data_IF_988664417065
#
_entry.id   IF_988664417065
#
_cell.length_a   1.000
_cell.length_b   1.000
_cell.length_c   1.000
_cell.angle_alpha   90.00
_cell.angle_beta   90.00
_cell.angle_gamma   90.00
#
_symmetry.space_group_name_H-M   'P 1'
#
loop_
_entity.id
_entity.type
_entity.pdbx_description
1 polymer ?
#
# COMPACT_ATOMS: atom_id res chain seq x y z
N UNK A 1 -7.60 8.42 25.88
CA UNK A 1 -6.60 8.33 25.25
C UNK A 1 -5.88 8.26 23.65
N UNK A 2 -4.88 8.97 23.47
CA UNK A 2 -4.52 8.98 22.41
C UNK A 2 -2.92 8.61 22.27
N UNK A 3 -2.86 7.35 21.15
CA UNK A 3 -1.38 6.73 21.34
C UNK A 3 -1.20 7.25 19.42
N UNK A 4 0.20 7.40 19.57
CA UNK A 4 1.03 7.95 18.62
C UNK A 4 2.14 6.54 18.11
N UNK A 5 1.79 5.66 18.00
CA UNK A 5 2.94 4.76 17.47
C UNK A 5 3.65 4.92 16.23
N UNK A 6 5.20 5.39 16.40
CA UNK A 6 5.76 5.29 15.44
C UNK A 6 6.64 3.77 15.82
N UNK A 7 6.68 3.46 13.17
CA UNK A 7 6.35 2.00 13.48
C UNK A 7 8.02 1.81 12.93
N UNK A 8 9.16 2.55 13.06
CA UNK A 8 10.22 2.25 13.23
C UNK A 8 11.40 3.14 14.61
N UNK A 9 12.12 2.98 14.64
CA UNK A 9 13.13 3.99 14.46
C UNK A 9 14.11 5.24 13.70
N UNK A 10 14.69 5.79 14.15
CA UNK A 10 15.05 7.48 13.38
C UNK A 10 13.98 8.36 13.11
N UNK A 11 13.15 8.97 14.08
CA UNK A 11 12.26 9.66 13.92
C UNK A 11 12.68 11.12 13.95
N UNK A 12 12.97 12.10 13.68
CA UNK A 12 13.17 13.54 13.48
C UNK A 12 12.49 14.16 14.14
N UNK A 13 13.18 15.75 14.25
CA UNK A 13 12.00 17.10 14.53
C UNK A 13 11.22 17.11 13.73
N UNK A 14 10.78 16.74 12.25
CA UNK A 14 10.50 17.01 11.68
C UNK A 14 9.03 16.11 11.92
N UNK A 15 9.26 14.92 12.09
CA UNK A 15 8.09 13.93 12.37
C UNK A 15 7.15 14.27 13.95
N UNK A 16 7.96 14.70 14.58
CA UNK A 16 7.41 15.50 16.31
C UNK A 16 6.65 16.17 15.54
N UNK A 17 7.45 17.62 15.10
CA UNK A 17 7.01 18.39 15.07
C UNK A 17 5.65 18.74 13.86
N UNK A 18 5.18 17.39 13.02
CA UNK A 18 4.25 16.98 12.33
C UNK A 18 3.20 16.77 13.25
N UNK A 19 3.46 15.64 13.59
CA UNK A 19 3.01 15.19 15.36
C UNK A 19 2.25 16.22 16.13
N UNK A 20 2.64 16.96 16.43
CA UNK A 20 2.53 18.13 17.48
C UNK A 20 1.66 19.47 16.51
N UNK A 21 1.70 19.38 15.40
CA UNK A 21 0.48 20.01 14.96
C UNK A 21 -0.41 19.60 14.31
N UNK A 22 -0.49 18.38 13.56
CA UNK A 22 -1.42 17.43 13.37
C UNK A 22 -2.83 16.96 14.10
N UNK A 23 -2.01 16.87 15.91
CA UNK A 23 -3.00 15.52 16.32
C UNK A 23 -2.85 16.52 17.82
N UNK A 24 -1.31 16.40 18.36
CA UNK A 24 -1.22 17.12 19.55
C UNK A 24 -2.40 18.27 20.18
N UNK A 25 -1.91 19.23 19.16
CA UNK A 25 -1.65 20.37 19.54
C UNK A 25 -3.58 20.36 19.64
N UNK A 26 -4.11 20.62 17.95
CA UNK A 26 -5.43 20.47 18.30
C UNK A 26 -6.08 19.97 19.20
N UNK A 27 -5.66 18.36 19.63
CA UNK A 27 -6.72 17.60 20.72
C UNK A 27 -6.73 18.44 21.82
N UNK A 28 -5.11 19.11 22.30
CA UNK A 28 -4.92 19.69 23.42
C UNK A 28 -5.63 21.22 23.88
N UNK A 29 -5.81 21.80 22.44
CA UNK A 29 -6.73 22.54 22.67
C UNK A 29 -8.12 22.57 23.23
N UNK A 30 -8.61 21.58 22.03
CA UNK A 30 -10.01 20.90 22.25
C UNK A 30 -10.67 20.38 23.55
N UNK A 31 -9.23 20.09 24.06
CA UNK A 31 -9.58 19.40 25.45
C UNK A 31 -9.59 20.34 26.66
N UNK A 32 -8.75 21.75 26.12
CA UNK A 32 -8.90 22.91 26.64
C UNK A 32 -8.20 22.55 28.56
N UNK A 33 -7.32 22.30 28.67
CA UNK A 33 -7.05 21.52 29.88
C UNK A 33 -6.74 23.07 30.79
N UNK A 34 -6.79 22.72 32.13
CA UNK A 34 -6.19 23.23 33.33
C UNK A 34 -5.01 23.76 33.69
N UNK A 35 -4.39 22.26 33.60
CA UNK A 35 -2.57 21.85 33.83
C UNK A 35 -2.21 21.20 32.51
N UNK A 36 -1.21 21.18 32.46
CA UNK A 36 -0.22 20.09 31.43
C UNK A 36 0.92 19.90 32.36
N UNK A 37 0.66 18.18 32.17
CA UNK A 37 2.26 17.48 33.14
C UNK A 37 2.58 16.98 31.82
N UNK A 38 3.98 16.68 31.87
CA UNK A 38 4.81 16.01 30.36
C UNK A 38 5.63 15.28 31.74
N UNK A 39 5.27 13.99 31.19
CA UNK A 39 6.51 12.49 31.53
C UNK A 39 7.77 12.99 30.60
N UNK A 40 8.84 13.73 31.10
CA UNK A 40 9.87 14.18 29.97
C UNK A 40 11.09 13.12 29.54
N UNK A 41 10.55 11.98 29.17
CA UNK A 41 11.93 11.45 28.88
C UNK A 41 12.45 12.34 27.22
N UNK A 42 13.81 11.55 27.38
CA UNK A 42 14.81 11.98 26.87
C UNK A 42 15.60 11.33 26.18
N UNK A 43 15.03 9.87 25.96
CA UNK A 43 15.52 8.78 25.18
C UNK A 43 15.38 8.84 23.48
N UNK A 44 14.03 9.78 23.66
CA UNK A 44 14.29 10.24 22.34
C UNK A 44 15.15 11.12 21.12
N UNK A 45 16.11 11.58 21.95
CA UNK A 45 17.14 12.58 21.61
C UNK A 45 17.99 11.84 20.75
N UNK A 46 18.62 12.28 19.74
CA UNK A 46 19.59 12.25 19.26
C UNK A 46 20.91 11.53 19.84
N UNK A 47 21.16 10.83 19.56
CA UNK A 47 22.48 10.06 20.24
C UNK A 47 22.07 8.97 21.44
N UNK A 48 20.98 8.88 21.66
CA UNK A 48 20.51 7.84 22.74
C UNK A 48 20.64 6.65 22.21
N UNK A 49 20.91 5.73 23.31
CA UNK A 49 21.25 4.16 22.58
C UNK A 49 20.23 3.33 22.45
N UNK A 50 18.67 3.85 23.73
CA UNK A 50 17.91 2.87 23.55
C UNK A 50 16.72 2.97 22.47
N UNK A 51 16.20 4.53 22.50
CA UNK A 51 15.68 5.38 21.34
C UNK A 51 15.22 5.43 20.08
N UNK A 52 16.79 5.55 19.62
CA UNK A 52 17.13 5.58 18.26
C UNK A 52 16.57 6.54 17.55
N UNK A 53 16.05 7.70 17.70
CA UNK A 53 15.60 8.58 17.40
C UNK A 53 16.91 9.70 17.56
N UNK A 54 15.98 10.56 16.51
CA UNK A 54 16.94 11.94 16.20
C UNK A 54 16.41 13.15 16.37
N UNK A 55 15.47 13.18 17.63
CA UNK A 55 14.93 14.71 18.24
C UNK A 55 15.98 15.39 18.80
N UNK A 56 16.05 16.47 18.14
CA UNK A 56 17.54 17.62 18.25
C UNK A 56 17.09 18.10 20.00
N UNK A 57 17.77 18.93 20.72
CA UNK A 57 17.41 20.19 21.76
C UNK A 57 16.45 21.07 21.23
N UNK A 58 16.26 21.35 20.17
CA UNK A 58 15.49 22.18 19.43
C UNK A 58 14.04 21.66 19.68
N UNK A 59 14.40 20.57 18.97
CA UNK A 59 12.96 19.71 18.57
C UNK A 59 12.25 19.72 20.13
N UNK A 60 13.05 19.46 21.31
CA UNK A 60 12.26 18.97 22.79
C UNK A 60 11.89 20.74 23.31
N UNK A 61 12.10 22.03 22.47
CA UNK A 61 12.40 22.96 23.20
C UNK A 61 10.84 23.69 22.37
N UNK A 62 10.59 23.50 21.55
CA UNK A 62 9.64 23.80 20.19
C UNK A 62 8.33 22.91 20.69
N UNK A 63 8.64 21.70 21.04
CA UNK A 63 7.51 21.26 21.87
C UNK A 63 6.90 21.19 23.15
N UNK A 64 8.01 21.51 23.95
CA UNK A 64 7.73 22.56 25.34
C UNK A 64 6.91 24.24 24.63
N UNK A 65 7.21 24.85 24.27
CA UNK A 65 6.74 25.56 23.48
C UNK A 65 5.61 25.97 23.10
N UNK A 66 5.40 24.68 22.40
CA UNK A 66 4.17 24.82 21.93
C UNK A 66 2.66 24.31 22.97
N UNK A 67 3.21 23.45 24.09
CA UNK A 67 2.49 23.23 25.52
C UNK A 67 2.18 24.09 26.37
N UNK A 68 3.34 25.02 26.20
CA UNK A 68 2.89 26.18 27.14
C UNK A 68 1.89 27.53 26.72
N UNK A 69 1.38 27.19 25.92
CA UNK A 69 0.62 27.85 25.15
C UNK A 69 -0.95 27.60 26.41
N UNK A 70 -1.01 26.58 26.44
CA UNK A 70 -2.15 25.93 26.91
C UNK A 70 -2.18 26.30 28.57
N UNK A 71 -3.15 26.64 29.36
CA UNK A 71 -3.70 26.28 30.42
C UNK A 71 -3.12 27.62 31.24
N UNK A 72 -2.98 28.41 30.11
CA UNK A 72 -2.90 29.83 30.79
C UNK A 72 -1.34 29.49 31.02
N UNK A 73 0.03 28.73 30.50
CA UNK A 73 1.26 28.56 30.62
C UNK A 73 1.52 27.57 32.11
N UNK A 74 0.49 27.06 32.51
CA UNK A 74 0.74 26.09 33.78
C UNK A 74 1.51 24.94 33.20
N UNK A 75 2.62 24.40 32.81
CA UNK A 75 2.92 23.62 32.53
C UNK A 75 3.96 22.85 33.40
N UNK A 76 4.18 21.41 33.91
CA UNK A 76 5.06 20.97 34.62
C UNK A 76 6.20 20.42 33.64
N UNK A 77 7.22 20.06 33.93
CA UNK A 77 8.05 18.65 33.17
C UNK A 77 8.55 18.02 34.15
N UNK A 78 8.20 16.88 33.97
CA UNK A 78 8.58 15.81 34.95
C UNK A 78 9.46 14.70 34.36
N UNK A 79 10.94 15.09 34.52
CA UNK A 79 12.22 14.14 34.17
C UNK A 79 12.10 12.55 34.49
N UNK A 80 11.91 12.22 33.39
CA UNK A 80 11.79 10.43 33.37
C UNK A 80 13.05 10.03 32.61
N UNK A 81 12.72 9.28 31.45
CA UNK A 81 13.79 8.48 31.12
C UNK A 81 15.02 9.17 30.01
N UNK A 82 16.31 8.57 29.66
CA UNK A 82 17.14 9.26 28.91
C UNK A 82 18.63 8.47 29.12
N UNK A 83 18.86 7.67 28.17
CA UNK A 83 20.39 6.96 28.59
C UNK A 83 21.61 7.48 28.15
N UNK A 84 21.73 8.43 27.58
CA UNK A 84 22.59 9.28 27.41
C UNK A 84 22.78 10.57 27.85
N UNK A 85 23.90 11.08 28.52
CA UNK A 85 24.01 11.88 29.70
C UNK A 85 24.15 13.16 29.05
N UNK A 86 24.64 13.78 27.98
CA UNK A 86 24.89 14.70 26.62
C UNK A 86 23.72 15.03 26.06
N UNK A 87 22.80 13.93 25.98
CA UNK A 87 21.79 14.54 24.94
C UNK A 87 20.88 14.61 25.89
N UNK A 88 20.32 14.21 27.26
CA UNK A 88 19.92 14.29 28.36
C UNK A 88 19.90 15.74 28.71
N UNK A 89 21.07 16.88 28.92
CA UNK A 89 21.63 18.07 29.16
C UNK A 89 21.03 18.83 28.71
N UNK A 90 21.41 18.40 27.44
CA UNK A 90 21.29 19.47 26.19
C UNK A 90 19.93 19.62 25.87
N UNK A 91 18.82 18.12 25.71
CA UNK A 91 17.66 18.87 26.06
C UNK A 91 16.85 19.49 26.68
N UNK A 92 17.03 18.62 28.03
CA UNK A 92 16.67 19.18 29.02
C UNK A 92 16.63 20.76 29.19
N UNK A 93 17.97 21.33 29.31
CA UNK A 93 18.23 22.77 29.14
C UNK A 93 17.60 23.87 28.24
N UNK A 94 17.52 22.82 26.90
CA UNK A 94 16.40 23.38 25.69
C UNK A 94 15.19 23.78 26.51
N UNK A 95 14.32 23.02 27.01
CA UNK A 95 13.37 22.63 27.46
C UNK A 95 13.13 23.99 28.82
N UNK A 96 14.07 24.01 29.74
CA UNK A 96 13.90 24.80 30.72
C UNK A 96 14.23 26.67 30.09
N UNK A 97 14.90 26.56 28.90
CA UNK A 97 15.38 27.55 28.21
C UNK A 97 13.63 28.48 27.96
N UNK A 98 13.14 27.56 27.41
CA UNK A 98 11.76 28.12 27.07
C UNK A 98 10.75 27.71 28.22
N UNK A 99 10.51 27.72 29.41
CA UNK A 99 10.52 27.68 30.24
C UNK A 99 9.84 29.40 30.77
N UNK A 100 11.46 29.77 30.93
CA UNK A 100 12.05 30.65 31.33
C UNK A 100 11.90 32.05 30.32
N UNK A 101 11.27 31.35 29.01
CA UNK A 101 10.67 32.30 28.50
C UNK A 101 11.33 32.67 27.20
N UNK A 102 12.80 31.95 26.86
CA UNK A 102 13.30 32.62 26.17
C UNK A 102 12.91 31.92 24.46
N UNK A 103 12.68 32.15 23.37
CA UNK A 103 12.41 31.88 22.00
C UNK A 103 13.40 30.39 21.88
N UNK A 104 12.67 29.25 21.20
CA UNK A 104 13.40 28.01 20.75
C UNK A 104 14.08 28.07 19.83
N UNK A 105 15.11 27.39 19.55
CA UNK A 105 16.20 27.49 18.54
C UNK A 105 15.41 27.10 17.85
N UNK A 106 16.36 27.89 16.21
CA UNK A 106 15.58 27.67 14.77
C UNK A 106 15.59 26.16 14.66
N UNK A 107 14.51 25.81 13.73
CA UNK A 107 14.64 24.26 12.78
C UNK A 107 14.52 24.37 11.70
N UNK A 108 15.43 23.24 10.89
CA UNK A 108 15.30 23.51 9.70
C UNK A 108 13.85 23.59 9.26
N UNK A 109 14.03 23.07 7.87
CA UNK A 109 12.86 22.73 7.11
C UNK A 109 11.80 21.43 7.47
N UNK A 110 10.58 21.68 8.45
CA UNK A 110 9.73 20.51 8.30
C UNK A 110 9.03 20.06 7.42
N UNK A 111 9.91 18.53 7.25
CA UNK A 111 9.51 17.80 6.09
C UNK A 111 9.32 16.30 6.89
N UNK A 112 8.59 15.96 7.06
CA UNK A 112 7.62 14.65 7.73
C UNK A 112 8.50 13.70 6.93
N UNK A 113 8.70 12.45 7.27
CA UNK A 113 8.87 10.93 6.91
C UNK A 113 7.68 10.24 6.59
N UNK A 114 7.66 9.27 5.72
CA UNK A 114 6.55 9.24 4.90
C UNK A 114 5.78 8.68 5.71
N UNK A 115 6.38 7.68 6.35
CA UNK A 115 5.80 6.69 7.92
C UNK A 115 5.76 7.49 8.83
N UNK A 116 6.10 8.49 8.89
CA UNK A 116 5.60 9.33 9.96
C UNK A 116 3.70 9.87 9.67
N UNK A 117 3.92 10.39 7.98
CA UNK A 117 2.25 10.65 7.67
C UNK A 117 1.30 9.55 7.48
N UNK A 118 1.59 7.89 7.19
CA UNK A 118 0.82 7.24 7.27
C UNK A 118 0.54 7.50 8.74
N UNK A 119 1.36 6.90 9.67
CA UNK A 119 1.07 7.11 11.52
C UNK A 119 -0.05 7.87 11.64
N UNK A 120 0.32 9.45 11.54
CA UNK A 120 -0.10 10.25 11.93
C UNK A 120 -1.87 10.04 11.11
N UNK A 121 -1.98 9.96 9.86
CA UNK A 121 -2.86 10.07 8.89
C UNK A 121 -3.68 8.13 10.06
N UNK A 122 -3.18 7.52 10.18
CA UNK A 122 -3.75 6.14 11.11
C UNK A 122 -4.47 6.62 12.17
N UNK A 123 -3.55 7.65 12.76
CA UNK A 123 -3.66 8.26 14.44
C UNK A 123 -5.25 8.93 14.41
N UNK A 124 -4.90 9.98 13.22
CA UNK A 124 -6.56 11.05 12.91
C UNK A 124 -7.63 9.88 12.40
N UNK A 125 -7.33 8.82 11.49
CA UNK A 125 -8.70 7.96 11.48
C UNK A 125 -9.34 7.47 12.40
N UNK A 126 -8.27 7.07 13.78
CA UNK A 126 -8.74 6.59 14.73
C UNK A 126 -9.29 7.58 15.92
N UNK A 127 -9.15 8.86 16.01
CA UNK A 127 -9.02 9.81 16.74
C UNK A 127 -10.01 10.01 16.52
N UNK A 128 -10.59 10.66 15.25
CA UNK A 128 -11.71 11.55 14.78
C UNK A 128 -13.02 10.71 14.53
N UNK A 129 -13.39 9.99 15.59
CA UNK A 129 -14.51 10.02 15.93
C UNK A 129 -14.89 10.41 17.47
N UNK A 130 -13.61 11.04 18.12
CA UNK A 130 -13.78 11.42 19.48
C UNK A 130 -13.40 12.62 19.63
N UNK A 131 -13.08 13.46 18.24
CA UNK A 131 -12.18 14.90 18.19
C UNK A 131 -12.69 15.37 17.38
N UNK A 132 -13.22 16.77 17.27
CA UNK A 132 -13.80 17.49 16.40
C UNK A 132 -12.97 18.22 15.58
N UNK A 133 -11.66 18.42 15.83
CA UNK A 133 -10.50 19.03 15.84
C UNK A 133 -9.76 18.44 14.63
N UNK A 134 -10.27 16.77 14.68
CA UNK A 134 -9.75 15.75 13.80
C UNK A 134 -10.46 15.54 12.65
N UNK A 135 -9.80 16.02 11.36
CA UNK A 135 -10.60 15.78 9.82
C UNK A 135 -9.37 14.75 9.10
N UNK A 136 -9.72 14.17 8.23
CA UNK A 136 -11.56 13.59 8.01
C UNK A 136 -11.99 12.36 8.88
N UNK A 137 -13.64 12.30 9.34
CA UNK A 137 -14.41 11.82 10.10
C UNK A 137 -14.13 10.20 9.40
N UNK A 138 -13.93 8.98 9.58
CA UNK A 138 -13.70 7.93 9.14
C UNK A 138 -14.90 6.88 10.09
N UNK A 139 -16.22 6.68 8.62
CA UNK A 139 -16.54 5.76 8.97
C UNK A 139 -16.52 4.38 8.71
N UNK A 140 -16.39 3.32 9.53
CA UNK A 140 -15.88 2.23 8.98
C UNK A 140 -17.42 1.31 8.59
N UNK A 141 -16.49 -0.08 8.16
CA UNK A 141 -17.78 -0.56 7.19
C UNK A 141 -19.20 -1.25 8.76
N UNK A 142 -18.08 -1.34 10.19
CA UNK A 142 -19.46 -1.98 11.11
C UNK A 142 -20.01 -0.18 11.76
N UNK A 143 -20.41 1.00 11.29
CA UNK A 143 -20.82 1.76 11.35
C UNK A 143 -22.33 1.57 10.24
N UNK A 144 -22.55 1.26 10.16
CA UNK A 144 -23.59 0.65 9.40
C UNK A 144 -24.72 0.16 9.67
N UNK A 145 -26.00 0.63 8.88
CA UNK A 145 -27.49 0.19 9.48
C UNK A 145 -27.68 -1.21 9.10
N UNK A 146 -28.27 -2.01 9.85
CA UNK A 146 -28.67 -3.51 9.51
C UNK A 146 -29.70 -3.75 8.44
N UNK A 147 -29.43 -4.39 7.53
CA UNK A 147 -29.76 -3.97 6.17
C UNK A 147 -29.34 -3.49 4.49
N UNK A 148 -28.14 -2.75 4.98
CA UNK A 148 -27.65 -2.39 4.04
C UNK A 148 -26.21 -3.18 3.08
N UNK A 149 -26.42 -3.18 2.06
CA UNK A 149 -25.67 -4.16 1.31
C UNK A 149 -24.17 -3.38 1.38
N UNK A 150 -23.31 -4.22 1.25
CA UNK A 150 -21.66 -3.98 1.79
C UNK A 150 -21.09 -4.43 -0.11
N UNK A 151 -21.02 -3.84 -0.75
CA UNK A 151 -19.89 -4.11 -2.14
C UNK A 151 -18.69 -3.76 -1.67
N UNK A 152 -17.61 -4.84 -1.87
CA UNK A 152 -16.33 -4.37 -1.98
C UNK A 152 -15.93 -3.56 -2.85
N UNK A 153 -14.76 -3.05 -3.22
CA UNK A 153 -14.59 -2.08 -4.36
C UNK A 153 -13.95 -2.80 -5.49
N UNK A 154 -12.99 -3.61 -5.19
CA UNK A 154 -12.85 -5.03 -6.46
C UNK A 154 -13.77 -5.57 -6.51
N UNK A 155 -14.87 -6.47 -5.70
CA UNK A 155 -15.70 -7.00 -6.62
C UNK A 155 -16.30 -6.40 -7.56
N UNK A 156 -16.43 -5.30 -7.00
CA UNK A 156 -17.06 -4.27 -8.14
C UNK A 156 -16.15 -4.15 -9.49
N UNK A 157 -15.35 -4.01 -9.18
CA UNK A 157 -13.85 -3.75 -10.29
C UNK A 157 -13.92 -4.75 -11.25
N UNK A 158 -14.03 -5.74 -10.43
CA UNK A 158 -13.87 -7.53 -10.82
C UNK A 158 -15.38 -7.55 -12.20
N UNK A 159 -16.56 -7.34 -11.44
CA UNK A 159 -17.85 -7.45 -11.69
C UNK A 159 -17.87 -6.34 -13.82
N UNK A 160 -17.54 -5.11 -13.11
CA UNK A 160 -17.08 -4.23 -14.37
C UNK A 160 -16.12 -4.45 -14.96
N UNK A 161 -15.20 -5.30 -15.18
CA UNK A 161 -14.16 -5.59 -16.07
C UNK A 161 -14.78 -7.43 -16.67
N UNK A 162 -15.62 -7.80 -16.26
CA UNK A 162 -16.02 -9.44 -16.57
C UNK A 162 -16.45 -8.98 -18.03
N UNK A 163 -18.21 -7.94 -17.26
CA UNK A 163 -19.14 -7.44 -18.03
C UNK A 163 -18.07 -6.41 -19.48
N UNK A 164 -17.53 -5.80 -19.17
CA UNK A 164 -17.12 -4.82 -20.50
C UNK A 164 -16.63 -5.86 -21.12
N UNK A 165 -15.46 -6.63 -20.91
CA UNK A 165 -14.30 -7.41 -21.03
C UNK A 165 -15.09 -8.19 -22.43
N UNK A 166 -16.07 -9.22 -22.08
CA UNK A 166 -16.99 -9.96 -22.70
C UNK A 166 -18.34 -8.71 -23.64
N UNK A 167 -18.46 -8.16 -23.19
CA UNK A 167 -19.58 -7.16 -23.91
C UNK A 167 -18.87 -6.69 -25.13
N UNK A 168 -17.57 -6.45 -25.50
CA UNK A 168 -16.66 -5.66 -25.95
C UNK A 168 -15.75 -6.34 -27.06
N UNK A 169 -15.52 -7.68 -26.65
CA UNK A 169 -14.87 -8.45 -26.99
C UNK A 169 -14.71 -10.06 -27.14
N UNK A 170 -15.61 -10.04 -26.64
CA UNK A 170 -16.61 -11.62 -26.21
C UNK A 170 -15.33 -12.56 -25.45
N UNK A 171 -14.30 -11.57 -23.94
CA UNK A 171 -13.69 -12.41 -23.53
C UNK A 171 -14.75 -13.40 -22.70
N UNK A 172 -14.72 -14.89 -22.14
CA UNK A 172 -15.31 -15.83 -21.04
C UNK A 172 -14.54 -16.11 -19.94
N UNK A 173 -15.14 -15.39 -19.04
CA UNK A 173 -13.83 -16.44 -17.72
C UNK A 173 -13.74 -17.44 -17.60
N UNK A 174 -12.73 -17.68 -17.47
CA UNK A 174 -12.19 -19.17 -17.16
C UNK A 174 -12.92 -19.65 -15.92
N UNK A 175 -13.65 -21.14 -16.36
CA UNK A 175 -14.18 -22.06 -15.33
C UNK A 175 -12.97 -22.24 -14.21
N UNK A 176 -13.05 -22.50 -12.67
CA UNK A 176 -12.44 -22.96 -12.08
C UNK A 176 -13.29 -23.92 -11.04
N UNK A 177 -12.62 -24.83 -10.37
CA UNK A 177 -13.56 -25.85 -9.90
C UNK A 177 -13.57 -24.90 -8.62
N UNK A 178 -14.75 -25.28 -7.78
CA UNK A 178 -14.94 -25.07 -6.63
C UNK A 178 -13.90 -25.53 -5.64
N UNK A 179 -12.84 -25.79 -5.55
CA UNK A 179 -11.87 -25.89 -4.83
C UNK A 179 -10.82 -24.50 -4.51
N UNK A 180 -10.17 -24.57 -3.97
CA UNK A 180 -9.10 -23.41 -3.87
C UNK A 180 -8.92 -22.86 -4.44
N UNK A 181 -8.71 -22.70 -5.77
CA UNK A 181 -8.67 -22.05 -6.71
C UNK A 181 -9.89 -20.89 -7.16
N UNK A 182 -10.51 -21.84 -7.62
CA UNK A 182 -12.40 -21.39 -7.43
C UNK A 182 -12.81 -20.36 -6.14
N UNK A 183 -12.25 -20.39 -5.14
CA UNK A 183 -13.01 -19.67 -4.39
C UNK A 183 -12.28 -18.32 -4.22
N UNK A 184 -11.08 -18.43 -4.77
CA UNK A 184 -10.42 -17.49 -4.89
C UNK A 184 -10.05 -16.56 -6.50
N UNK A 185 -10.10 -17.27 -7.28
CA UNK A 185 -9.87 -16.16 -8.45
C UNK A 185 -10.93 -16.67 -9.54
N UNK A 186 -11.77 -16.70 -9.01
CA UNK A 186 -13.27 -16.85 -9.96
C UNK A 186 -13.42 -15.70 -10.77
N UNK A 187 -13.68 -14.95 -11.59
CA UNK A 187 -14.18 -14.19 -12.65
C UNK A 187 -12.66 -13.31 -12.40
N UNK A 188 -11.49 -14.15 -12.23
CA UNK A 188 -9.61 -12.83 -12.21
C UNK A 188 -9.36 -13.64 -13.01
N UNK A 189 -9.72 -14.88 -14.25
CA UNK A 189 -8.73 -15.05 -15.65
C UNK A 189 -10.53 -15.22 -16.37
N UNK A 190 -9.23 -14.42 -17.14
CA UNK A 190 -10.67 -14.80 -18.99
C UNK A 190 -9.54 -14.80 -20.09
N UNK A 191 -10.52 -15.33 -20.98
CA UNK A 191 -9.65 -16.07 -22.31
C UNK A 191 -10.91 -15.59 -23.39
N UNK A 192 -10.04 -15.08 -24.83
CA UNK A 192 -10.91 -15.29 -25.72
C UNK A 192 -11.63 -16.95 -26.28
N UNK A 193 -12.96 -16.20 -26.40
CA UNK A 193 -13.95 -17.91 -27.12
C UNK A 193 -13.15 -18.53 -27.85
N UNK A 194 -12.34 -17.89 -28.71
CA UNK A 194 -11.49 -18.95 -30.13
C UNK A 194 -10.34 -19.12 -29.72
N UNK A 195 -10.10 -19.02 -28.56
CA UNK A 195 -8.22 -19.32 -27.98
C UNK A 195 -7.56 -20.44 -29.02
N UNK A 196 -7.93 -21.72 -29.14
CA UNK A 196 -7.83 -22.59 -29.45
C UNK A 196 -7.69 -22.16 -30.87
N UNK A 197 -8.14 -21.67 -31.77
CA UNK A 197 -8.01 -21.62 -33.31
C UNK A 197 -6.67 -20.23 -33.40
N UNK A 198 -6.22 -19.64 -32.19
CA UNK A 198 -5.24 -18.19 -32.74
C UNK A 198 -4.08 -19.24 -32.70
N UNK A 199 -3.12 -18.40 -33.95
CA UNK A 199 -1.90 -18.98 -33.99
C UNK A 199 -0.65 -18.59 -32.69
N UNK A 200 -1.88 -16.75 -32.32
CA UNK A 200 -0.58 -16.45 -31.19
C UNK A 200 -1.37 -15.84 -30.31
N UNK A 201 -1.13 -16.31 -28.81
CA UNK A 201 -1.67 -16.21 -27.81
C UNK A 201 -0.66 -15.47 -26.80
N UNK A 202 -1.40 -14.30 -26.18
CA UNK A 202 -1.03 -13.78 -25.17
C UNK A 202 -1.22 -14.33 -23.90
N UNK A 203 -0.23 -14.48 -23.22
CA UNK A 203 -0.61 -14.65 -21.77
C UNK A 203 -0.46 -13.30 -20.23
N UNK A 204 -1.12 -13.29 -20.26
CA UNK A 204 -0.98 -11.92 -19.86
C UNK A 204 -1.67 -11.60 -18.31
N UNK A 205 -0.43 -11.51 -17.55
CA UNK A 205 -0.66 -11.56 -15.83
C UNK A 205 -0.29 -9.99 -15.18
N UNK A 206 -1.53 -9.76 -14.60
CA UNK A 206 -1.22 -8.37 -14.61
C UNK A 206 -2.18 -7.91 -12.55
N UNK A 207 -1.58 -6.80 -11.92
CA UNK A 207 -2.59 -6.47 -10.86
C UNK A 207 -3.40 -5.51 -11.68
N UNK A 208 -4.69 -6.04 -10.32
CA UNK A 208 -6.35 -5.14 -10.78
C UNK A 208 -5.95 -3.67 -10.47
N UNK A 209 -6.95 -2.93 -11.80
CA UNK A 209 -7.41 -1.89 -11.91
C UNK A 209 -7.22 -0.94 -10.59
N UNK A 210 -6.38 0.77 -10.75
CA UNK A 210 -6.71 1.24 -9.97
C UNK A 210 -7.90 1.93 -9.56
N UNK A 211 -8.20 2.57 -8.58
CA UNK A 211 -9.25 3.92 -8.14
C UNK A 211 -8.18 5.21 -7.80
N UNK A 212 -8.66 5.97 -8.20
CA UNK A 212 -8.68 7.78 -8.05
C UNK A 212 -9.69 8.26 -7.35
N UNK A 213 -9.75 8.27 -5.73
CA UNK A 213 -10.99 8.84 -5.15
C UNK A 213 -10.54 10.13 -4.90
N UNK A 214 -11.63 11.13 -5.23
CA UNK A 214 -11.56 12.40 -4.80
C UNK A 214 -12.53 12.44 -3.47
N UNK A 215 -11.84 12.02 -2.49
CA UNK A 215 -12.80 12.49 -0.70
C UNK A 215 -13.03 13.52 -0.72
N UNK A 216 -14.50 13.65 0.22
CA UNK A 216 -14.36 15.18 0.94
C UNK A 216 -13.22 15.18 2.04
N UNK A 217 -13.13 16.45 2.44
CA UNK A 217 -11.93 16.58 3.48
C UNK A 217 -12.33 16.77 4.65
N UNK A 218 -13.72 16.96 5.52
CA UNK A 218 -14.62 16.11 6.14
C UNK A 218 -14.58 14.98 6.38
N UNK A 219 -14.42 13.79 5.75
CA UNK A 219 -15.28 12.50 6.02
C UNK A 219 -14.48 11.43 4.73
N UNK A 220 -14.35 10.54 4.93
CA UNK A 220 -13.44 9.24 3.81
C UNK A 220 -15.24 8.90 3.39
N UNK A 221 -16.10 9.67 2.86
CA UNK A 221 -17.07 9.37 1.70
C UNK A 221 -16.19 9.93 0.46
N UNK A 222 -16.24 9.03 -0.83
CA UNK A 222 -15.83 9.42 -2.14
C UNK A 222 -16.87 10.55 -2.73
N UNK A 223 -16.00 11.24 -3.46
CA UNK A 223 -16.95 12.07 -4.62
C UNK A 223 -17.08 11.17 -5.95
N UNK A 224 -17.99 10.44 -6.06
CA UNK A 224 -18.08 9.53 -7.14
C UNK A 224 -18.20 10.51 -8.37
N UNK A 225 -18.54 11.52 -8.50
CA UNK A 225 -18.72 12.49 -9.98
C UNK A 225 -17.11 12.95 -10.40
N UNK A 226 -16.35 12.95 -9.53
CA UNK A 226 -14.82 13.50 -9.51
C UNK A 226 -13.92 12.07 -9.11
N UNK A 227 -14.46 10.76 -8.67
CA UNK A 227 -13.74 9.73 -8.45
C UNK A 227 -13.94 8.95 -10.07
N UNK A 228 -12.65 8.02 -10.63
CA UNK A 228 -12.67 7.53 -11.66
C UNK A 228 -11.83 5.91 -11.33
N UNK A 229 -11.89 5.11 -11.85
CA UNK A 229 -11.29 3.87 -12.49
C UNK A 229 -10.46 3.99 -13.10
N UNK A 230 -8.70 3.95 -12.87
CA UNK A 230 -8.27 3.26 -13.88
C UNK A 230 -7.50 2.30 -14.46
N UNK A 231 -7.78 1.89 -15.02
CA UNK A 231 -7.46 0.46 -16.10
C UNK A 231 -6.50 0.49 -16.85
N UNK A 232 -5.14 0.67 -16.39
CA UNK A 232 -3.98 1.02 -16.77
C UNK A 232 -3.76 -0.43 -18.27
N UNK A 233 -3.93 -1.20 -17.90
CA UNK A 233 -3.85 -2.72 -19.02
C UNK A 233 -4.91 -2.64 -19.96
N UNK A 234 -6.16 -1.78 -19.89
CA UNK A 234 -7.24 -1.96 -21.17
C UNK A 234 -6.52 -1.57 -22.43
N UNK A 235 -5.43 -1.14 -22.54
CA UNK A 235 -5.23 -0.64 -23.93
C UNK A 235 -4.48 -1.26 -24.52
N UNK A 236 -3.59 -2.65 -24.11
CA UNK A 236 -2.81 -3.76 -24.26
C UNK A 236 -3.99 -4.45 -24.81
N UNK A 237 -4.73 -5.14 -23.86
CA UNK A 237 -5.47 -5.96 -24.11
C UNK A 237 -6.91 -5.45 -25.27
N UNK A 238 -6.92 -4.52 -25.78
CA UNK A 238 -7.50 -3.77 -27.18
C UNK A 238 -6.53 -3.73 -28.10
N UNK A 239 -5.35 -3.76 -27.93
CA UNK A 239 -4.49 -3.84 -29.14
C UNK A 239 -4.09 -5.33 -29.76
N UNK A 240 -4.28 -6.38 -28.21
CA UNK A 240 -3.58 -7.63 -28.73
C UNK A 240 -4.84 -8.26 -29.50
N UNK A 241 -6.23 -7.69 -29.18
CA UNK A 241 -7.35 -8.38 -29.72
C UNK A 241 -7.82 -7.41 -31.09
N UNK A 242 -7.46 -6.67 -31.16
CA UNK A 242 -7.45 -5.36 -32.23
C UNK A 242 -6.98 -6.20 -33.68
N UNK A 243 -5.35 -7.03 -33.25
CA UNK A 243 -4.62 -8.20 -33.98
C UNK A 243 -4.97 -9.41 -33.83
N UNK A 244 -6.01 -9.62 -33.74
CA UNK A 244 -6.44 -10.66 -33.95
C UNK A 244 -5.85 -11.73 -33.43
N UNK A 245 -5.16 -11.70 -32.32
CA UNK A 245 -4.56 -12.48 -31.42
C UNK A 245 -5.38 -13.18 -30.62
N UNK A 246 -5.10 -14.32 -29.65
CA UNK A 246 -5.21 -14.67 -28.51
C UNK A 246 -5.14 -13.91 -27.65
N UNK A 247 -5.81 -14.17 -26.39
CA UNK A 247 -5.75 -13.97 -25.31
C UNK A 247 -5.96 -14.52 -23.69
N UNK A 248 -5.16 -14.61 -22.93
CA UNK A 248 -5.32 -15.32 -21.55
C UNK A 248 -5.24 -14.11 -20.94
N UNK A 249 -6.03 -13.47 -20.08
CA UNK A 249 -5.95 -12.51 -19.17
C UNK A 249 -6.18 -12.55 -17.59
N UNK A 250 -5.10 -12.41 -16.68
CA UNK A 250 -4.99 -13.11 -15.02
C UNK A 250 -5.05 -11.52 -14.45
N UNK A 251 -5.80 -11.37 -13.65
CA UNK A 251 -5.86 -9.88 -12.73
C UNK A 251 -5.36 -10.93 -11.29
N UNK A 252 -4.75 -9.78 -10.86
CA UNK A 252 -4.00 -10.25 -9.66
C UNK A 252 -5.16 -9.43 -8.86
N UNK A 253 -5.85 -9.79 -7.40
CA UNK A 253 -6.44 -9.20 -6.64
C UNK A 253 -5.30 -8.33 -5.48
N UNK A 254 -5.62 -7.15 -4.81
CA UNK A 254 -5.08 -6.34 -3.83
C UNK A 254 -4.73 -7.99 -3.23
N UNK A 255 -3.87 -7.34 -2.12
CA UNK A 255 -3.60 -8.56 -1.05
C UNK A 255 -4.38 -7.76 0.30
N UNK A 256 -5.11 -8.68 0.84
CA UNK A 256 -6.12 -8.57 2.15
C UNK A 256 -5.52 -9.23 3.16
N UNK A 257 -3.81 -9.76 3.21
CA UNK A 257 -3.86 -10.28 4.32
C UNK A 257 -3.56 -11.78 3.92
N UNK A 258 -1.84 -11.74 4.72
CA UNK A 258 -1.03 -12.83 4.04
C UNK A 258 0.07 -13.57 2.95
N UNK A 259 0.61 -12.27 3.01
CA UNK A 259 1.52 -12.40 1.31
C UNK A 259 2.12 -13.86 1.14
N UNK A 260 2.37 -15.10 1.75
CA UNK A 260 3.12 -15.91 1.60
C UNK A 260 2.19 -17.01 1.03
N UNK A 261 1.26 -17.06 1.55
CA UNK A 261 0.22 -17.78 0.82
C UNK A 261 -0.54 -17.41 -0.25
N UNK A 262 -0.64 -16.12 -0.87
CA UNK A 262 -0.78 -15.44 -2.48
C UNK A 262 0.10 -15.97 -3.76
N UNK A 263 1.68 -16.07 -3.37
CA UNK A 263 2.49 -16.12 -4.51
C UNK A 263 2.09 -17.64 -4.70
N UNK A 264 1.23 -19.17 -3.42
CA UNK A 264 1.89 -19.89 -4.00
C UNK A 264 0.41 -20.27 -4.68
N UNK A 265 -0.85 -19.72 -4.47
CA UNK A 265 -1.81 -19.80 -5.28
C UNK A 265 -1.61 -19.32 -6.29
N UNK A 266 -0.89 -18.30 -6.83
CA UNK A 266 -1.45 -17.58 -7.75
C UNK A 266 -0.42 -18.48 -8.88
N UNK A 267 0.64 -19.22 -8.38
CA UNK A 267 1.32 -19.85 -9.26
C UNK A 267 1.03 -20.95 -9.44
N UNK A 268 -0.59 -21.79 -8.86
CA UNK A 268 -1.03 -22.57 -9.17
C UNK A 268 -2.06 -22.65 -9.66
N UNK A 269 -2.72 -21.52 -9.97
CA UNK A 269 -3.33 -21.01 -11.14
C UNK A 269 -2.84 -20.84 -12.42
N UNK A 270 -1.34 -20.22 -12.52
CA UNK A 270 -1.28 -19.82 -13.79
C UNK A 270 -0.67 -20.89 -14.29
N UNK A 271 -0.03 -22.53 -13.31
CA UNK A 271 0.36 -23.52 -13.92
C UNK A 271 -1.38 -24.32 -14.87
N UNK A 272 -2.25 -24.25 -13.59
CA UNK A 272 -3.29 -24.44 -14.44
C UNK A 272 -3.98 -24.26 -15.64
N UNK A 273 -3.92 -22.89 -15.77
CA UNK A 273 -4.43 -22.11 -16.92
C UNK A 273 -3.17 -22.74 -18.29
N UNK A 274 -2.06 -22.55 -18.28
CA UNK A 274 -1.12 -23.40 -18.83
C UNK A 274 -1.41 -24.53 -19.35
N UNK A 275 -1.52 -25.68 -18.37
CA UNK A 275 -1.74 -27.03 -18.93
C UNK A 275 -3.06 -27.50 -19.40
N UNK A 276 -4.21 -26.56 -18.99
CA UNK A 276 -5.69 -26.63 -19.51
C UNK A 276 -5.89 -25.87 -20.86
N UNK A 277 -5.53 -24.73 -20.92
CA UNK A 277 -5.40 -23.76 -22.32
C UNK A 277 -4.40 -23.19 -23.34
N UNK A 278 -3.12 -23.63 -22.65
CA UNK A 278 -1.75 -23.49 -23.67
C UNK A 278 -1.86 -24.94 -24.60
N UNK A 279 -1.11 -25.85 -23.36
CA UNK A 279 -0.82 -27.24 -23.52
C UNK A 279 -1.51 -28.37 -24.39
N UNK A 280 -3.01 -27.94 -23.91
CA UNK A 280 -4.16 -28.42 -24.74
C UNK A 280 -4.27 -27.75 -25.61
N UNK A 281 -3.68 -26.93 -26.19
CA UNK A 281 -3.77 -26.23 -27.36
C UNK A 281 -2.98 -26.24 -28.74
N UNK A 282 -3.25 -26.25 -29.84
CA UNK A 282 -2.74 -25.79 -31.04
C UNK A 282 -1.72 -24.80 -30.89
N UNK A 283 -2.09 -24.04 -30.29
CA UNK A 283 -1.16 -22.93 -30.16
C UNK A 283 0.49 -23.02 -30.71
N UNK A 284 0.91 -21.74 -30.61
CA UNK A 284 2.46 -22.59 -31.53
C UNK A 284 3.17 -21.02 -31.17
N UNK A 285 2.57 -20.04 -30.69
CA UNK A 285 3.44 -18.82 -30.33
C UNK A 285 2.56 -18.27 -29.14
N UNK A 286 3.22 -18.50 -27.90
CA UNK A 286 2.89 -17.57 -26.97
C UNK A 286 3.87 -16.49 -26.47
N UNK A 287 3.44 -15.27 -26.13
CA UNK A 287 3.84 -14.34 -25.57
C UNK A 287 3.84 -13.98 -24.49
N UNK A 288 4.43 -14.44 -23.31
CA UNK A 288 4.21 -13.47 -21.59
C UNK A 288 4.17 -12.19 -21.36
N UNK A 289 3.49 -11.96 -20.77
CA UNK A 289 3.35 -10.31 -20.24
C UNK A 289 2.84 -10.32 -18.86
N UNK A 290 4.01 -10.28 -18.03
CA UNK A 290 3.96 -9.67 -16.62
C UNK A 290 3.81 -8.26 -16.29
N UNK A 291 3.13 -7.70 -15.73
CA UNK A 291 3.05 -6.67 -15.05
C UNK A 291 2.60 -6.53 -13.48
N UNK A 292 3.45 -5.41 -12.82
CA UNK A 292 3.65 -5.31 -11.48
C UNK A 292 3.68 -6.82 -10.86
N UNK A 293 2.89 -7.50 -10.08
CA UNK A 293 3.05 -8.70 -9.04
C UNK A 293 3.32 -10.13 -9.78
N UNK A 294 2.78 -9.63 -11.16
CA UNK A 294 2.21 -10.52 -12.76
C UNK A 294 3.66 -11.25 -12.79
N UNK A 295 5.02 -10.34 -12.79
CA UNK A 295 5.90 -10.57 -13.32
C UNK A 295 6.87 -11.86 -12.55
N UNK A 296 6.64 -11.78 -11.06
CA UNK A 296 6.99 -12.47 -10.26
C UNK A 296 6.18 -13.92 -10.57
N UNK A 297 4.82 -14.38 -10.87
CA UNK A 297 4.70 -15.02 -10.82
C UNK A 297 4.35 -15.95 -11.80
N UNK A 298 4.81 -15.17 -12.92
CA UNK A 298 5.27 -15.89 -14.53
C UNK A 298 6.41 -16.29 -14.13
N UNK A 299 7.97 -15.96 -13.52
CA UNK A 299 8.81 -16.71 -13.28
C UNK A 299 8.56 -17.74 -12.46
N UNK A 300 7.94 -18.25 -11.81
CA UNK A 300 7.60 -19.19 -11.03
C UNK A 300 6.95 -20.29 -12.30
N UNK A 301 5.55 -19.99 -13.10
CA UNK A 301 5.16 -20.79 -14.03
C UNK A 301 6.59 -21.33 -14.97
N UNK A 302 7.80 -19.93 -15.11
CA UNK A 302 8.62 -20.62 -16.39
C UNK A 302 9.45 -21.49 -15.91
N UNK A 303 9.80 -21.71 -13.89
CA UNK A 303 10.53 -22.25 -13.89
C UNK A 303 9.68 -23.72 -13.72
N UNK A 304 8.41 -24.14 -13.68
CA UNK A 304 7.63 -25.32 -13.63
C UNK A 304 7.12 -25.68 -14.38
N UNK A 305 7.01 -25.32 -15.50
CA UNK A 305 6.53 -25.82 -16.91
C UNK A 305 7.49 -25.53 -17.91
N UNK A 306 9.09 -24.93 -17.46
CA UNK A 306 10.55 -24.83 -18.63
C UNK A 306 10.03 -25.50 -20.21
N UNK A 307 9.87 -26.90 -19.83
CA UNK A 307 10.10 -27.35 -21.33
C UNK A 307 9.33 -26.88 -22.47
N UNK A 308 7.89 -27.02 -21.78
CA UNK A 308 7.11 -26.25 -22.71
C UNK A 308 6.42 -24.89 -22.73
N UNK A 309 6.83 -24.17 -21.77
CA UNK A 309 7.27 -23.12 -21.89
C UNK A 309 8.47 -22.35 -23.19
N UNK A 310 9.52 -23.51 -22.79
CA UNK A 310 10.80 -22.84 -23.99
C UNK A 310 9.79 -23.47 -25.45
N UNK A 311 9.29 -24.15 -25.46
CA UNK A 311 8.92 -24.91 -26.89
C UNK A 311 8.16 -23.73 -27.46
N UNK A 312 7.07 -23.14 -26.85
CA UNK A 312 5.76 -22.16 -26.96
C UNK A 312 6.13 -20.97 -27.03
N UNK A 313 7.19 -20.28 -26.17
CA UNK A 313 6.99 -19.10 -25.46
C UNK A 313 8.16 -18.37 -26.33
N UNK A 314 8.09 -17.28 -27.23
CA UNK A 314 8.67 -16.69 -28.15
C UNK A 314 9.13 -14.86 -27.82
N UNK A 315 8.80 -14.85 -26.97
CA UNK A 315 8.85 -13.57 -26.08
C UNK A 315 8.15 -13.36 -24.37
N UNK A 316 9.25 -12.66 -23.27
CA UNK A 316 8.70 -12.17 -21.83
C UNK A 316 8.70 -11.00 -22.37
N UNK A 317 7.94 -10.34 -21.78
CA UNK A 317 7.91 -9.04 -21.65
C UNK A 317 7.25 -8.89 -20.11
N UNK A 318 8.36 -8.49 -19.42
CA UNK A 318 8.29 -8.10 -17.64
C UNK A 318 8.24 -5.95 -17.51
N UNK A 319 6.84 -5.80 -16.81
CA UNK A 319 6.63 -4.64 -16.32
C UNK A 319 6.87 -4.17 -15.04
N UNK A 320 7.88 -4.25 -14.39
CA UNK A 320 8.05 -4.53 -12.69
C UNK A 320 7.26 -3.63 -12.12
N UNK A 321 7.33 -2.09 -12.61
CA UNK A 321 6.98 -1.08 -12.08
C UNK A 321 8.07 -0.79 -11.06
N UNK A 322 7.99 -0.50 -9.79
CA UNK A 322 8.65 0.09 -8.63
C UNK A 322 9.54 -1.37 -8.05
N UNK A 323 9.07 -2.41 -8.84
CA UNK A 323 9.64 -3.91 -8.30
C UNK A 323 10.97 -4.11 -9.03
N UNK A 324 11.84 -4.98 -8.47
CA UNK A 324 12.63 -5.54 -8.99
C UNK A 324 12.62 -6.34 -10.25
N UNK A 325 13.10 -6.82 -11.34
CA UNK A 325 12.70 -7.63 -12.39
C UNK A 325 12.99 -9.29 -11.89
N UNK A 326 12.09 -10.11 -11.49
CA UNK A 326 12.59 -10.83 -11.33
C UNK A 326 13.48 -12.19 -11.91
N UNK A 327 14.09 -12.66 -11.14
CA UNK A 327 15.16 -13.87 -12.16
C UNK A 327 14.32 -15.28 -12.19
N UNK A 328 14.56 -15.82 -13.11
CA UNK A 328 14.29 -17.32 -13.75
C UNK A 328 15.16 -18.17 -12.84
N UNK A 329 14.64 -19.17 -12.54
CA UNK A 329 15.84 -20.59 -12.04
C UNK A 329 17.26 -20.57 -12.09
N UNK A 330 17.70 -21.01 -11.06
CA UNK A 330 19.42 -21.40 -11.37
C UNK A 330 20.05 -22.26 -12.34
N UNK A 331 18.97 -23.30 -13.36
CA UNK A 331 19.69 -23.77 -14.46
C UNK A 331 19.98 -23.02 -15.16
N UNK A 332 21.35 -23.35 -15.69
CA UNK A 332 21.64 -22.51 -16.94
C UNK A 332 20.86 -22.14 -18.16
N UNK A 333 20.94 -23.56 -18.92
CA UNK A 333 20.08 -23.60 -20.32
C UNK A 333 18.63 -22.54 -20.46
N UNK A 334 17.83 -22.66 -19.28
CA UNK A 334 16.60 -21.76 -18.92
C UNK A 334 16.70 -20.59 -18.45
N UNK A 335 17.92 -19.95 -17.82
CA UNK A 335 18.22 -18.89 -17.41
C UNK A 335 18.52 -17.82 -19.56
N UNK A 336 19.68 -18.66 -19.56
CA UNK A 336 19.80 -18.16 -21.19
C UNK A 336 18.97 -18.10 -21.57
N UNK A 337 18.03 -18.71 -22.29
CA UNK A 337 16.35 -18.97 -22.90
C UNK A 337 15.87 -17.57 -22.66
N UNK A 338 15.29 -17.46 -20.74
CA UNK A 338 14.78 -16.32 -20.49
C UNK A 338 15.19 -15.20 -20.70
N UNK A 339 16.76 -15.00 -20.91
CA UNK A 339 17.32 -13.73 -21.36
C UNK A 339 17.78 -13.26 -22.91
N UNK A 340 17.57 -14.46 -23.86
CA UNK A 340 17.41 -14.08 -25.57
C UNK A 340 16.16 -13.74 -25.85
#
# INVERSE_FOLDING_TARGET
TINIPWPRAGMTDSDYIFAFNKVVMPIAYEFSPDIVIVSAGFDAAEGDPIGENHVSPNGFGHMTHMLKTLANGKLILALEGGYNLDSISKSALACVKVLLGEPPGKLGPIIPSQDCMETIHHVIRTQSKYWNCLAPVYYATEDRLPGQLLVDMAEMLKMYRTKNLYSKYKLIPVPLSDGKLGQRFTNLACCSGDLYNKEVVFFFVHDMADFRADTRATSNSINVSNSYMIDTVYLYIETILNNNHGIIDVDIPPIISQPKNENQDLRELLIFLWDNLIDASNTKKVILIGAGRGCRSLTGLISERDYSVMEKVVCTIMIPGPNEVPSVSKRADLSTWYQS
#
